data_IF_898773337610
#
_entry.id   IF_898773337610
#
_cell.length_a   1.000
_cell.length_b   1.000
_cell.length_c   1.000
_cell.angle_alpha   90.00
_cell.angle_beta   90.00
_cell.angle_gamma   90.00
#
_symmetry.space_group_name_H-M   'P 1'
#
loop_
_entity.id
_entity.type
_entity.pdbx_description
1 polymer ?
#
# COMPACT_ATOMS: atom_id res chain seq x y z
N UNK A 1 54.69 -6.26 47.60
CA UNK A 1 54.27 -5.37 46.82
C UNK A 1 52.94 -5.17 46.88
N UNK A 2 52.05 -4.61 47.71
CA UNK A 2 50.76 -5.38 48.22
C UNK A 2 49.40 -4.13 47.62
N UNK A 3 48.78 -4.87 46.44
CA UNK A 3 47.58 -4.31 45.86
C UNK A 3 46.79 -4.04 46.77
N UNK A 4 46.33 -3.04 47.47
CA UNK A 4 45.03 -2.90 48.47
C UNK A 4 44.57 -1.63 48.20
N UNK A 5 44.01 -0.62 47.12
CA UNK A 5 43.78 0.04 46.76
C UNK A 5 43.33 0.58 45.63
N UNK A 6 41.65 -0.08 45.34
CA UNK A 6 41.07 -0.14 44.06
C UNK A 6 39.55 0.00 44.76
N UNK A 7 39.12 0.42 45.32
CA UNK A 7 37.83 0.29 45.73
C UNK A 7 37.05 1.53 46.22
N UNK A 8 37.59 2.50 46.07
CA UNK A 8 36.90 4.00 47.10
C UNK A 8 37.11 5.37 45.72
N UNK A 9 36.94 4.95 44.55
CA UNK A 9 36.52 6.06 43.30
C UNK A 9 35.71 5.21 42.34
N UNK A 10 34.42 5.79 41.91
CA UNK A 10 33.67 6.86 41.94
C UNK A 10 32.40 7.10 42.40
N UNK A 11 31.61 6.84 43.37
CA UNK A 11 30.56 7.42 43.83
C UNK A 11 29.96 8.87 44.05
N UNK A 12 31.08 9.41 43.52
CA UNK A 12 30.90 10.92 43.64
C UNK A 12 30.43 11.65 42.60
N UNK A 13 30.15 10.92 41.33
CA UNK A 13 30.16 11.61 39.65
C UNK A 13 28.68 11.52 39.40
N UNK A 14 27.51 11.77 40.04
CA UNK A 14 26.24 11.18 39.93
C UNK A 14 25.25 12.49 40.54
N UNK A 15 25.78 13.54 40.55
CA UNK A 15 25.34 14.72 41.17
C UNK A 15 25.38 16.19 40.28
N UNK A 16 26.00 16.10 39.25
CA UNK A 16 26.15 17.85 37.88
C UNK A 16 24.93 16.82 37.11
N UNK A 17 23.73 17.29 36.26
CA UNK A 17 24.08 16.73 34.67
C UNK A 17 22.38 16.96 34.24
N UNK A 18 21.40 17.28 34.91
CA UNK A 18 19.99 16.98 34.82
C UNK A 18 19.32 18.84 34.92
N UNK A 19 20.16 19.73 34.68
CA UNK A 19 19.50 20.83 34.66
C UNK A 19 18.44 20.92 33.62
N UNK A 20 17.70 20.44 33.46
CA UNK A 20 16.29 20.57 32.23
C UNK A 20 15.76 22.23 32.63
N UNK A 21 15.78 22.98 31.94
CA UNK A 21 14.84 24.06 32.45
C UNK A 21 13.41 23.58 32.81
N UNK A 22 12.86 23.30 34.21
CA UNK A 22 12.18 23.01 34.93
C UNK A 22 11.67 24.62 35.08
N UNK A 23 11.03 25.46 34.10
CA UNK A 23 9.96 26.32 34.26
C UNK A 23 9.37 25.73 35.83
N UNK A 24 9.25 26.10 36.23
CA UNK A 24 7.72 26.03 37.46
C UNK A 24 6.70 26.68 36.64
N UNK A 25 6.17 25.72 35.91
CA UNK A 25 5.14 26.00 34.87
C UNK A 25 3.69 25.83 35.05
N UNK A 26 3.80 24.75 36.52
CA UNK A 26 2.65 24.56 37.22
C UNK A 26 1.65 25.80 37.49
N UNK A 27 1.90 26.61 37.24
CA UNK A 27 1.22 27.49 37.29
C UNK A 27 0.00 27.85 36.00
N UNK A 28 -1.47 27.98 36.15
CA UNK A 28 -2.65 28.46 34.77
C UNK A 28 -1.69 30.04 34.43
N UNK A 29 -1.11 29.91 33.37
CA UNK A 29 -0.58 31.26 32.90
C UNK A 29 -1.13 30.83 31.37
N UNK A 30 -0.55 32.21 30.51
CA UNK A 30 -0.91 31.87 28.75
C UNK A 30 0.24 31.29 28.63
N UNK A 31 1.24 30.51 29.26
CA UNK A 31 2.12 30.11 28.30
C UNK A 31 1.89 28.21 28.56
N UNK A 32 0.87 28.37 29.21
CA UNK A 32 0.35 27.09 29.53
C UNK A 32 -0.37 25.97 28.07
N UNK A 33 0.43 25.44 27.36
CA UNK A 33 0.61 24.60 25.79
C UNK A 33 -0.58 23.42 26.07
N UNK A 34 -1.51 23.00 27.79
CA UNK A 34 -2.53 22.44 27.52
C UNK A 34 -3.71 22.69 27.85
N UNK A 35 -4.36 22.60 29.74
CA UNK A 35 -5.53 23.14 30.16
C UNK A 35 -4.94 23.17 31.22
N UNK A 36 -6.19 23.74 32.37
CA UNK A 36 -6.18 24.35 33.51
C UNK A 36 -7.00 23.31 34.24
N UNK A 37 -6.53 22.32 35.59
CA UNK A 37 -7.58 21.99 36.44
C UNK A 37 -8.28 22.80 37.56
N UNK A 38 -9.18 22.43 38.15
CA UNK A 38 -9.48 23.37 39.16
C UNK A 38 -8.54 23.83 40.28
N UNK A 39 -7.60 23.42 40.52
CA UNK A 39 -6.69 23.60 41.50
C UNK A 39 -5.42 25.26 40.93
N UNK A 40 -5.97 25.07 39.59
CA UNK A 40 -4.70 25.70 39.13
C UNK A 40 -3.70 25.90 38.40
N UNK A 41 -3.34 24.41 38.25
CA UNK A 41 -2.58 23.59 37.85
C UNK A 41 -2.62 23.00 36.51
N UNK A 42 -1.28 23.90 35.43
CA UNK A 42 -1.45 23.57 33.55
C UNK A 42 -0.74 21.53 33.89
N UNK A 43 -2.12 20.99 33.25
CA UNK A 43 -2.53 19.70 32.52
C UNK A 43 -1.95 19.84 31.34
N UNK A 44 -1.21 18.38 30.72
CA UNK A 44 -0.39 18.30 29.22
C UNK A 44 -1.75 18.49 28.49
N UNK A 45 -3.05 18.29 28.83
CA UNK A 45 -3.95 18.49 28.04
C UNK A 45 -3.90 17.06 27.02
N UNK A 46 -3.64 16.16 27.16
CA UNK A 46 -3.15 14.52 26.37
C UNK A 46 -4.35 13.61 27.17
N UNK A 47 -4.96 13.44 28.14
CA UNK A 47 -5.71 12.60 28.73
C UNK A 47 -6.88 13.11 28.82
N UNK A 48 -7.91 11.54 28.80
CA UNK A 48 -9.14 11.54 28.66
C UNK A 48 -9.78 12.44 29.87
N UNK A 49 -9.02 12.80 31.09
CA UNK A 49 -9.63 13.27 32.20
C UNK A 49 -9.39 14.57 32.56
N UNK A 50 -8.34 15.31 31.69
CA UNK A 50 -7.81 16.53 31.47
C UNK A 50 -7.34 17.02 29.82
N UNK A 51 -8.62 16.97 29.10
CA UNK A 51 -8.27 17.25 27.62
C UNK A 51 -8.43 18.85 27.67
N UNK A 52 -7.81 19.77 26.92
CA UNK A 52 -8.03 20.58 26.35
C UNK A 52 -6.38 21.01 25.69
N UNK A 53 -6.38 22.66 25.16
CA UNK A 53 -5.24 23.50 24.90
C UNK A 53 -5.48 24.72 24.83
N UNK A 54 -4.21 25.60 24.98
CA UNK A 54 -4.10 26.98 25.28
C UNK A 54 -4.59 27.42 26.75
N UNK A 55 -3.98 27.07 27.71
CA UNK A 55 -4.57 27.44 28.96
C UNK A 55 -6.04 27.50 29.22
N UNK A 56 -6.76 26.87 28.97
CA UNK A 56 -8.10 26.56 28.69
C UNK A 56 -8.79 25.87 30.18
N UNK A 57 -9.93 25.80 30.33
CA UNK A 57 -10.29 24.43 31.57
C UNK A 57 -9.98 23.16 31.18
N UNK A 58 -9.83 22.68 31.92
CA UNK A 58 -9.52 21.17 31.21
C UNK A 58 -10.92 20.37 31.29
N UNK A 59 -11.67 19.87 30.57
CA UNK A 59 -12.55 19.01 30.49
C UNK A 59 -12.22 17.49 30.58
N UNK A 60 -13.25 16.70 30.94
CA UNK A 60 -13.16 15.36 30.90
C UNK A 60 -14.16 15.16 29.72
N UNK A 61 -13.27 13.71 28.80
CA UNK A 61 -14.33 13.26 27.60
C UNK A 61 -15.55 12.52 27.84
N UNK A 62 -16.38 12.27 26.94
CA UNK A 62 -17.33 11.00 27.26
C UNK A 62 -16.77 9.62 27.24
N UNK A 63 -17.69 8.75 27.95
CA UNK A 63 -17.21 7.64 27.76
C UNK A 63 -17.07 7.08 26.05
N UNK A 64 -16.02 6.34 26.10
CA UNK A 64 -15.64 6.19 24.44
C UNK A 64 -14.76 7.10 23.95
N UNK A 65 -14.48 8.48 24.30
CA UNK A 65 -13.71 9.41 23.55
C UNK A 65 -12.59 9.39 24.25
N UNK A 66 -11.35 9.44 23.26
CA UNK A 66 -10.08 10.05 23.44
C UNK A 66 -9.45 11.47 23.27
N UNK A 67 -9.00 11.95 24.18
CA UNK A 67 -8.13 13.27 23.88
C UNK A 67 -6.93 13.31 23.05
N UNK A 68 -7.52 13.99 21.70
CA UNK A 68 -6.73 14.00 21.06
C UNK A 68 -6.08 15.22 20.33
N UNK A 69 -4.97 15.83 20.40
CA UNK A 69 -4.51 17.00 20.08
C UNK A 69 -5.62 18.39 20.64
N UNK A 70 -6.09 17.78 21.86
CA UNK A 70 -6.68 18.38 23.41
C UNK A 70 -8.12 18.76 22.50
N UNK A 71 -8.39 17.90 22.04
CA UNK A 71 -9.83 17.78 21.56
C UNK A 71 -10.38 16.24 21.84
N UNK A 72 -11.68 16.32 22.34
CA UNK A 72 -12.33 15.25 22.72
C UNK A 72 -12.48 14.25 21.17
N UNK A 73 -11.89 13.62 20.79
CA UNK A 73 -12.95 12.93 19.69
C UNK A 73 -13.37 11.78 20.20
N UNK A 74 -14.59 10.94 19.41
CA UNK A 74 -14.79 9.53 19.36
C UNK A 74 -13.85 9.33 18.24
N UNK A 75 -13.28 7.89 18.71
CA UNK A 75 -12.46 7.34 17.69
C UNK A 75 -13.86 7.11 16.63
N UNK A 76 -13.72 7.16 15.33
CA UNK A 76 -14.12 7.12 14.71
C UNK A 76 -14.55 5.27 14.69
N UNK A 77 -15.48 4.73 14.99
CA UNK A 77 -15.65 3.41 15.19
C UNK A 77 -15.88 2.95 13.57
N UNK A 78 -14.90 2.83 12.72
CA UNK A 78 -14.92 2.74 11.07
C UNK A 78 -15.99 1.35 10.97
N UNK A 79 -16.47 2.31 10.16
CA UNK A 79 -17.73 1.78 9.57
C UNK A 79 -18.47 -0.14 9.49
N UNK A 80 -17.18 -1.23 9.61
CA UNK A 80 -17.38 -2.02 9.61
C UNK A 80 -17.29 -3.26 11.05
N UNK A 81 -17.70 -2.34 11.82
CA UNK A 81 -18.09 -3.70 13.20
C UNK A 81 -19.19 -4.50 12.17
N UNK A 82 -18.92 -5.18 11.71
CA UNK A 82 -19.32 -6.72 11.55
C UNK A 82 -18.84 -7.19 12.84
N UNK A 83 -19.81 -8.52 13.45
CA UNK A 83 -19.92 -9.13 14.34
C UNK A 83 -19.22 -10.48 14.62
N UNK A 84 -17.91 -9.57 14.75
CA UNK A 84 -16.87 -11.36 14.52
C UNK A 84 -15.47 -10.41 16.11
N UNK A 85 -15.95 -9.80 16.81
CA UNK A 85 -15.29 -9.43 17.80
C UNK A 85 -15.08 -10.14 18.75
N UNK A 86 -14.44 -11.47 18.77
CA UNK A 86 -13.90 -12.22 19.44
C UNK A 86 -12.74 -13.11 18.93
N UNK A 87 -11.26 -12.74 18.96
CA UNK A 87 -10.09 -13.82 19.55
C UNK A 87 -9.24 -13.55 18.25
N UNK A 88 -8.25 -13.09 17.61
CA UNK A 88 -7.19 -12.67 18.11
C UNK A 88 -6.10 -11.71 17.61
N UNK A 89 -5.46 -10.99 17.68
CA UNK A 89 -4.16 -9.81 17.64
C UNK A 89 -3.77 -10.52 17.64
N UNK A 90 -3.49 -11.91 16.43
CA UNK A 90 -2.31 -12.36 16.39
C UNK A 90 -2.80 -12.76 14.77
N UNK A 91 -1.81 -12.70 13.68
CA UNK A 91 -1.60 -12.99 12.41
C UNK A 91 -2.21 -14.57 11.85
N UNK A 92 -3.16 -14.93 12.39
CA UNK A 92 -3.42 -16.64 12.22
C UNK A 92 -4.80 -16.31 11.24
N UNK A 93 -4.78 -16.08 9.72
CA UNK A 93 -4.52 -17.00 8.51
C UNK A 93 -5.48 -18.18 8.84
N UNK A 94 -6.55 -17.68 7.80
CA UNK A 94 -7.75 -18.20 7.36
C UNK A 94 -9.06 -18.56 7.96
N UNK A 95 -9.92 -17.62 7.68
CA UNK A 95 -11.05 -17.82 6.87
C UNK A 95 -10.86 -16.91 5.75
N UNK A 96 -10.99 -17.77 4.35
CA UNK A 96 -10.49 -17.53 3.30
C UNK A 96 -11.53 -16.59 2.27
N UNK A 97 -11.87 -15.46 3.05
CA UNK A 97 -13.30 -14.43 2.08
C UNK A 97 -12.31 -13.67 1.28
N UNK A 98 -11.19 -13.96 1.06
CA UNK A 98 -10.30 -12.73 -0.15
C UNK A 98 -11.13 -13.18 -1.37
N UNK A 99 -11.74 -12.73 -2.40
CA UNK A 99 -12.02 -12.11 -3.32
C UNK A 99 -10.82 -11.82 -4.30
N UNK A 100 -11.02 -12.12 -5.37
CA UNK A 100 -10.23 -11.67 -6.76
C UNK A 100 -9.45 -10.52 -5.71
N UNK A 101 -8.05 -10.06 -6.27
CA UNK A 101 -7.81 -8.79 -5.94
C UNK A 101 -6.84 -8.31 -4.43
N UNK A 102 -7.81 -9.64 -3.36
CA UNK A 102 -7.14 -9.16 -2.57
C UNK A 102 -6.04 -9.85 -1.81
N UNK A 103 -5.31 -8.98 -0.97
CA UNK A 103 -4.32 -9.26 -0.65
C UNK A 103 -3.89 -11.04 0.27
N UNK A 104 -2.61 -11.80 0.05
CA UNK A 104 -3.16 -13.13 0.46
C UNK A 104 -1.73 -13.68 1.43
N UNK A 105 -0.97 -14.51 2.13
CA UNK A 105 -0.01 -14.89 2.13
C UNK A 105 -0.04 -16.40 2.06
N UNK A 106 -1.12 -16.72 2.09
CA UNK A 106 -1.91 -18.85 1.39
C UNK A 106 -2.73 -19.00 0.79
N UNK A 107 -2.95 -19.91 0.30
CA UNK A 107 -4.26 -20.22 -1.06
C UNK A 107 -5.67 -20.48 0.47
N UNK A 108 -5.14 -20.43 1.84
CA UNK A 108 -6.60 -20.27 2.54
C UNK A 108 -6.61 -19.17 3.26
N UNK A 109 -6.56 -18.36 2.64
CA UNK A 109 -6.81 -16.72 2.65
C UNK A 109 -7.89 -16.25 1.81
N UNK A 110 -7.75 -17.04 0.79
CA UNK A 110 -8.50 -16.93 -0.79
C UNK A 110 -9.44 -17.74 -0.97
N UNK A 111 -10.77 -17.38 -1.10
CA UNK A 111 -12.58 -17.76 -1.47
C UNK A 111 -11.84 -18.60 -2.56
N UNK A 112 -10.76 -18.35 -3.48
CA UNK A 112 -10.87 -19.62 -4.21
C UNK A 112 -9.58 -20.61 -4.10
N UNK A 113 -9.15 -20.35 -3.19
CA UNK A 113 -8.07 -21.06 -2.68
C UNK A 113 -6.57 -21.11 -3.22
N UNK A 114 -6.52 -19.83 -4.30
CA UNK A 114 -5.02 -19.68 -4.69
C UNK A 114 -4.32 -18.22 -4.71
N UNK A 115 -3.39 -18.46 -4.29
CA UNK A 115 -2.85 -16.92 -3.40
C UNK A 115 -1.59 -17.09 -4.02
N UNK A 116 -1.45 -15.72 -5.24
CA UNK A 116 -0.43 -15.82 -6.16
C UNK A 116 0.79 -14.69 -5.23
N UNK A 117 1.59 -15.60 -5.57
CA UNK A 117 2.95 -14.93 -4.38
C UNK A 117 4.00 -14.56 -5.20
N UNK A 118 4.53 -13.27 -4.91
CA UNK A 118 6.23 -12.45 -5.67
C UNK A 118 6.71 -13.66 -5.58
N UNK A 119 7.09 -15.24 -4.83
CA UNK A 119 7.90 -16.14 -5.02
C UNK A 119 7.47 -17.06 -6.27
N UNK A 120 6.21 -17.13 -6.59
CA UNK A 120 5.84 -18.34 -7.73
C UNK A 120 5.22 -17.27 -8.79
N UNK A 121 4.71 -16.07 -8.71
CA UNK A 121 4.08 -15.28 -9.86
C UNK A 121 4.07 -14.08 -10.16
N UNK A 122 4.82 -13.23 -9.50
CA UNK A 122 5.60 -11.88 -9.67
C UNK A 122 4.84 -10.94 -8.81
N UNK A 123 3.77 -10.99 -7.97
CA UNK A 123 2.92 -10.89 -7.13
C UNK A 123 3.01 -10.38 -5.84
N UNK A 124 3.75 -9.17 -5.71
CA UNK A 124 3.75 -8.51 -4.58
C UNK A 124 2.85 -8.28 -3.08
N UNK A 125 3.28 -8.96 -2.07
CA UNK A 125 2.00 -8.42 -1.20
C UNK A 125 0.85 -9.92 -1.15
N UNK A 126 0.88 -10.38 -1.85
CA UNK A 126 0.40 -11.71 -2.53
C UNK A 126 -1.10 -11.30 -3.07
N UNK A 127 -1.78 -11.82 -4.13
CA UNK A 127 -2.74 -11.98 -5.07
C UNK A 127 -4.48 -12.95 -4.88
N UNK A 128 -4.90 -12.62 -4.22
CA UNK A 128 -5.93 -13.67 -3.83
C UNK A 128 -6.90 -13.80 -5.49
N UNK A 129 -6.58 -15.25 -6.26
CA UNK A 129 -6.89 -15.86 -7.45
C UNK A 129 -7.84 -17.05 -7.11
N UNK A 130 -8.78 -17.23 -8.70
CA UNK A 130 -9.03 -18.56 -8.59
C UNK A 130 -8.53 -19.13 -10.13
N UNK A 131 -8.13 -20.04 -9.99
CA UNK A 131 -8.57 -20.52 -11.47
C UNK A 131 -9.47 -20.55 -12.20
N UNK A 132 -9.24 -20.28 -13.77
CA UNK A 132 -10.93 -20.30 -14.06
C UNK A 132 -10.51 -21.14 -15.64
N UNK A 133 -11.57 -21.60 -16.64
CA UNK A 133 -11.43 -22.56 -17.89
C UNK A 133 -12.46 -21.96 -18.20
N UNK A 134 -12.96 -22.70 -19.49
CA UNK A 134 -13.62 -22.33 -20.24
C UNK A 134 -15.12 -22.68 -19.76
N UNK A 135 -14.97 -23.69 -18.52
CA UNK A 135 -16.14 -24.25 -17.86
C UNK A 135 -16.51 -23.52 -16.57
N UNK A 136 -15.26 -22.90 -16.19
CA UNK A 136 -15.32 -22.05 -14.58
C UNK A 136 -15.24 -20.45 -14.84
N UNK A 137 -16.21 -19.86 -14.88
CA UNK A 137 -15.95 -18.60 -14.96
C UNK A 137 -15.41 -18.18 -13.55
N UNK A 138 -14.46 -16.52 -14.10
CA UNK A 138 -14.79 -15.93 -13.40
C UNK A 138 -15.31 -15.22 -12.12
N UNK A 139 -15.42 -14.92 -10.96
CA UNK A 139 -16.61 -14.55 -10.01
C UNK A 139 -16.97 -12.66 -10.94
N UNK A 140 -18.20 -12.02 -10.31
CA UNK A 140 -18.49 -10.54 -11.03
C UNK A 140 -17.38 -9.50 -10.57
N UNK A 141 -16.74 -8.74 -11.86
CA UNK A 141 -15.11 -8.05 -11.68
C UNK A 141 -14.24 -8.18 -11.65
N UNK A 142 -14.08 -9.79 -12.59
CA UNK A 142 -12.63 -10.25 -12.71
C UNK A 142 -12.77 -10.67 -14.25
N UNK A 143 -11.68 -11.01 -14.67
CA UNK A 143 -11.51 -11.83 -16.03
C UNK A 143 -10.55 -12.38 -16.14
N UNK A 144 -10.80 -13.80 -16.68
CA UNK A 144 -10.02 -15.15 -16.80
C UNK A 144 -8.31 -14.62 -17.61
N UNK A 145 -7.47 -14.68 -16.84
CA UNK A 145 -5.86 -14.16 -17.89
C UNK A 145 -5.86 -15.41 -18.44
N UNK A 146 -4.51 -14.97 -19.48
CA UNK A 146 -3.80 -16.09 -20.20
C UNK A 146 -2.62 -17.00 -19.67
N UNK A 147 -2.44 -18.62 -19.40
CA UNK A 147 -1.74 -19.36 -19.16
C UNK A 147 -0.25 -18.55 -18.13
N UNK A 148 -0.78 -19.06 -16.58
CA UNK A 148 -1.57 -19.55 -16.46
C UNK A 148 -2.60 -19.29 -16.15
N UNK A 149 -4.04 -19.57 -16.72
CA UNK A 149 -5.44 -19.56 -16.29
C UNK A 149 -5.95 -18.90 -14.77
N UNK A 150 -5.84 -17.81 -14.49
CA UNK A 150 -6.26 -17.27 -12.98
C UNK A 150 -7.43 -16.03 -13.25
N UNK A 151 -7.88 -15.46 -12.49
CA UNK A 151 -9.21 -14.57 -12.36
C UNK A 151 -8.03 -13.38 -11.90
N UNK A 152 -8.14 -12.68 -12.58
CA UNK A 152 -7.66 -11.43 -12.22
C UNK A 152 -9.18 -9.94 -12.24
N UNK A 153 -8.75 -8.72 -11.00
CA UNK A 153 -9.55 -8.10 -11.57
C UNK A 153 -9.72 -7.32 -12.29
N UNK A 154 -10.76 -6.76 -12.61
CA UNK A 154 -11.07 -6.00 -14.02
C UNK A 154 -10.79 -4.54 -13.37
N UNK A 155 -10.35 -3.69 -14.31
CA UNK A 155 -10.61 -2.60 -14.09
C UNK A 155 -11.03 -1.59 -15.26
N UNK A 156 -11.75 -0.39 -14.69
CA UNK A 156 -12.36 0.56 -16.13
C UNK A 156 -11.93 1.04 -17.12
N UNK A 157 -10.58 2.03 -16.00
CA UNK A 157 -9.31 2.63 -17.06
C UNK A 157 -7.98 2.00 -17.40
N UNK A 158 -7.99 1.12 -18.61
CA UNK A 158 -7.21 0.72 -18.90
C UNK A 158 -5.95 1.39 -19.24
N UNK A 159 -4.94 1.36 -18.64
CA UNK A 159 -4.01 1.70 -19.50
C UNK A 159 -3.79 3.47 -18.68
N UNK A 160 -4.35 3.66 -18.15
CA UNK A 160 -4.43 4.85 -17.10
C UNK A 160 -3.82 4.85 -15.89
N UNK A 161 -2.91 3.99 -15.46
CA UNK A 161 -2.42 3.83 -14.38
C UNK A 161 -3.47 3.02 -13.09
N UNK A 162 -3.04 3.51 -11.67
CA UNK A 162 -3.77 3.13 -10.61
C UNK A 162 -5.44 3.30 -10.67
N UNK A 163 -6.13 2.73 -11.66
CA UNK A 163 -7.54 2.60 -11.73
C UNK A 163 -8.28 2.30 -10.36
N UNK A 164 -9.08 1.55 -10.16
CA UNK A 164 -9.62 1.09 -9.14
C UNK A 164 -8.62 -0.85 -8.38
N UNK A 165 -7.47 -0.60 -9.22
CA UNK A 165 -6.74 -1.65 -8.83
C UNK A 165 -6.22 -1.15 -7.31
N UNK A 166 -5.63 -2.33 -6.85
CA UNK A 166 -5.26 -2.06 -5.04
C UNK A 166 -3.86 -1.22 -5.34
N UNK A 167 -3.34 -0.39 -4.15
CA UNK A 167 -2.12 0.38 -4.35
C UNK A 167 -1.04 -0.90 -4.58
N UNK A 168 0.22 -0.17 -5.47
CA UNK A 168 1.01 -0.76 -5.75
C UNK A 168 0.32 -1.84 -7.42
N UNK A 169 -0.74 -1.63 -7.34
CA UNK A 169 -1.13 -2.56 -8.81
C UNK A 169 -1.53 -1.64 -9.84
N UNK A 170 -1.39 -1.94 -11.34
CA UNK A 170 -1.65 -1.49 -12.33
C UNK A 170 -2.62 -1.69 -12.73
N UNK A 171 -3.47 -0.37 -13.95
CA UNK A 171 -4.70 -1.51 -14.89
C UNK A 171 -4.21 -1.67 -16.42
N UNK A 172 -3.96 -2.39 -16.55
CA UNK A 172 -3.56 -2.96 -18.07
C UNK A 172 -4.28 -3.21 -19.02
N UNK A 173 -4.15 -2.86 -20.25
CA UNK A 173 -5.44 -3.35 -21.02
C UNK A 173 -5.29 -4.57 -21.87
N UNK A 174 -4.59 -5.61 -21.02
CA UNK A 174 -3.57 -6.30 -21.48
C UNK A 174 -4.35 -7.59 -22.44
N UNK A 175 -5.61 -7.80 -21.89
CA UNK A 175 -6.79 -9.09 -22.18
C UNK A 175 -8.03 -9.26 -22.74
N UNK A 176 -8.33 -8.29 -23.81
CA UNK A 176 -9.29 -8.24 -24.35
C UNK A 176 -9.02 -9.11 -25.88
N UNK A 177 -9.54 -10.49 -25.99
CA UNK A 177 -9.35 -11.13 -26.81
C UNK A 177 -10.37 -10.59 -28.13
N UNK A 178 -11.31 -9.90 -27.81
CA UNK A 178 -12.11 -9.16 -28.47
C UNK A 178 -12.22 -7.60 -28.24
N UNK A 179 -11.86 -6.74 -28.21
CA UNK A 179 -12.01 -5.25 -28.53
C UNK A 179 -13.66 -5.07 -28.45
N UNK A 180 -14.22 -5.61 -29.32
CA UNK A 180 -15.28 -5.34 -29.72
C UNK A 180 -16.67 -5.34 -28.81
N UNK A 181 -16.20 -6.54 -27.91
CA UNK A 181 -16.77 -7.06 -26.43
C UNK A 181 -16.80 -6.28 -25.57
N UNK A 182 -15.43 -6.06 -25.21
CA UNK A 182 -15.32 -5.52 -23.57
C UNK A 182 -14.26 -4.42 -24.21
N UNK A 183 -14.19 -3.71 -24.69
CA UNK A 183 -13.55 -2.34 -25.30
C UNK A 183 -12.82 -1.63 -24.19
N UNK A 184 -13.02 -1.66 -22.99
CA UNK A 184 -12.52 -0.60 -21.99
C UNK A 184 -12.17 -1.71 -20.36
N UNK A 185 -12.21 -2.77 -20.62
CA UNK A 185 -11.94 -3.42 -19.44
C UNK A 185 -10.31 -3.72 -19.43
N UNK A 186 -9.39 -3.28 -18.25
CA UNK A 186 -8.07 -3.67 -18.36
C UNK A 186 -8.37 -4.75 -17.10
N UNK A 187 -7.26 -5.64 -16.49
CA UNK A 187 -6.78 -5.92 -15.29
C UNK A 187 -5.54 -5.59 -14.46
N UNK A 188 -5.52 -6.00 -13.26
CA UNK A 188 -4.56 -5.38 -12.18
C UNK A 188 -3.84 -6.11 -12.58
N UNK A 189 -3.03 -5.63 -12.31
CA UNK A 189 -1.26 -6.39 -12.21
C UNK A 189 -0.21 -5.71 -11.43
N UNK A 190 0.71 -6.33 -10.88
CA UNK A 190 1.56 -5.61 -9.83
C UNK A 190 2.10 -4.35 -10.68
N UNK A 191 2.32 -3.15 -10.16
CA UNK A 191 3.14 -2.28 -10.70
C UNK A 191 5.04 -2.73 -10.45
N UNK A 192 5.67 -2.52 -10.92
CA UNK A 192 7.21 -3.02 -11.50
C UNK A 192 7.58 -1.84 -10.53
N UNK A 193 8.52 -1.98 -9.23
CA UNK A 193 9.05 -0.86 -8.83
C UNK A 193 10.71 -0.42 -9.12
N UNK A 194 11.26 -1.22 -9.92
CA UNK A 194 12.81 -1.22 -10.29
C UNK A 194 13.09 -2.42 -11.26
N UNK A 195 14.04 -2.09 -11.82
CA UNK A 195 14.82 -3.13 -12.86
C UNK A 195 14.87 -4.89 -12.18
N UNK A 196 15.36 -4.91 -10.92
CA UNK A 196 15.58 -5.64 -10.31
C UNK A 196 14.58 -6.58 -10.02
N UNK A 197 13.13 -6.10 -10.14
CA UNK A 197 12.09 -7.06 -9.93
C UNK A 197 11.62 -7.53 -11.24
N UNK A 198 12.52 -6.91 -12.26
CA UNK A 198 12.02 -7.46 -13.40
C UNK A 198 12.71 -9.21 -13.48
N UNK A 199 11.94 -10.27 -13.93
CA UNK A 199 12.44 -11.73 -13.79
C UNK A 199 13.43 -12.12 -15.12
N UNK A 200 13.39 -11.37 -16.18
CA UNK A 200 14.05 -12.02 -17.54
C UNK A 200 13.80 -10.72 -18.21
N UNK A 201 14.60 -9.87 -18.40
CA UNK A 201 15.84 -8.82 -19.51
C UNK A 201 15.01 -7.77 -19.79
N UNK A 202 13.92 -7.33 -18.67
CA UNK A 202 13.18 -6.25 -19.02
C UNK A 202 13.62 -4.85 -18.15
N UNK A 203 13.14 -3.75 -18.66
CA UNK A 203 13.39 -2.50 -17.90
C UNK A 203 12.28 -2.16 -17.16
N UNK A 204 11.93 -1.73 -15.74
CA UNK A 204 10.84 -1.15 -15.06
C UNK A 204 11.40 -0.26 -16.20
N UNK A 205 9.92 0.66 -16.51
CA UNK A 205 9.60 1.67 -17.16
C UNK A 205 8.23 2.46 -16.62
N UNK A 206 8.42 3.89 -15.30
CA UNK A 206 7.12 4.02 -14.73
C UNK A 206 6.22 3.30 -14.08
N UNK A 207 6.99 2.08 -13.71
CA UNK A 207 5.84 1.40 -12.94
C UNK A 207 5.59 -0.06 -13.72
N UNK A 208 6.39 -0.62 -14.49
CA UNK A 208 6.08 -1.28 -15.54
C UNK A 208 7.01 -1.92 -16.09
N UNK A 209 7.11 -3.53 -16.34
CA UNK A 209 8.09 -4.33 -16.67
C UNK A 209 8.37 -4.63 -18.24
N UNK A 210 9.00 -4.05 -18.96
CA UNK A 210 9.16 -3.79 -20.21
C UNK A 210 10.00 -5.45 -20.62
N UNK A 211 9.10 -6.62 -20.76
CA UNK A 211 10.00 -7.51 -21.20
C UNK A 211 9.65 -8.42 -22.22
N UNK A 212 10.46 -9.71 -23.01
CA UNK A 212 10.23 -10.04 -24.39
C UNK A 212 9.28 -10.98 -24.73
N UNK A 213 8.26 -11.11 -23.51
CA UNK A 213 7.08 -12.48 -22.97
C UNK A 213 5.82 -11.83 -22.48
N UNK A 214 5.48 -11.17 -21.30
CA UNK A 214 4.24 -10.63 -21.51
C UNK A 214 4.33 -9.54 -20.87
N UNK A 215 5.16 -8.36 -21.45
CA UNK A 215 4.44 -6.65 -20.78
C UNK A 215 5.64 -6.10 -22.15
N UNK A 216 5.11 -5.03 -23.06
CA UNK A 216 5.22 -4.13 -23.87
C UNK A 216 5.17 -2.91 -23.44
N UNK A 217 6.90 -2.36 -23.28
CA UNK A 217 6.64 -1.05 -24.20
C UNK A 217 8.22 -0.94 -24.74
N UNK A 218 8.19 -0.88 -26.30
CA UNK A 218 9.09 -1.32 -27.11
C UNK A 218 10.64 -1.59 -26.73
N UNK A 219 10.95 -2.91 -27.10
CA UNK A 219 12.11 -3.11 -27.54
C UNK A 219 12.94 -1.85 -28.20
N UNK A 220 14.18 -1.64 -27.72
CA UNK A 220 15.21 -0.54 -28.35
C UNK A 220 15.86 -1.52 -29.71
N UNK A 221 15.46 -1.76 -30.66
CA UNK A 221 15.47 -2.43 -31.86
C UNK A 221 15.99 -1.15 -32.50
N UNK A 222 17.93 -1.49 -32.19
CA UNK A 222 18.38 -0.82 -33.65
C UNK A 222 18.45 -1.65 -34.63
N UNK A 223 17.99 -2.47 -35.13
CA UNK A 223 17.18 -3.68 -36.26
C UNK A 223 15.61 -3.72 -36.46
N UNK A 224 15.02 -2.99 -37.16
CA UNK A 224 13.50 -2.44 -37.02
C UNK A 224 13.32 -3.47 -37.45
N UNK A 225 11.99 -3.39 -36.05
CA UNK A 225 11.18 -4.56 -36.39
C UNK A 225 10.18 -5.01 -37.64
N UNK A 226 9.96 -6.31 -37.55
CA UNK A 226 9.21 -6.45 -38.64
C UNK A 226 8.73 -8.00 -38.08
N UNK A 227 7.07 -7.72 -38.14
CA UNK A 227 6.10 -8.77 -37.36
C UNK A 227 6.10 -10.01 -38.46
N UNK A 228 6.72 -11.06 -38.16
CA UNK A 228 7.10 -12.25 -39.17
C UNK A 228 5.50 -12.57 -39.63
N UNK A 229 4.60 -13.10 -39.28
CA UNK A 229 3.15 -13.33 -39.85
C UNK A 229 1.93 -12.33 -40.20
N UNK A 230 2.81 -11.11 -40.18
CA UNK A 230 2.01 -10.12 -41.30
C UNK A 230 2.54 -9.13 -41.86
N UNK A 231 4.07 -8.95 -42.26
CA UNK A 231 5.04 -8.57 -42.89
C UNK A 231 5.00 -6.98 -43.20
N UNK A 232 4.11 -6.13 -42.56
CA UNK A 232 4.13 -4.79 -42.03
C UNK A 232 4.48 -4.34 -40.74
N UNK A 233 4.88 -2.90 -41.07
CA UNK A 233 5.35 -2.26 -39.83
C UNK A 233 3.94 -2.41 -38.61
N UNK A 234 3.88 -2.58 -37.24
CA UNK A 234 3.24 -2.71 -36.47
C UNK A 234 2.46 -0.96 -36.53
N UNK A 235 1.21 -0.76 -36.82
CA UNK A 235 1.15 0.49 -36.63
C UNK A 235 1.10 0.92 -35.37
N UNK A 236 1.09 0.20 -34.26
CA UNK A 236 0.75 0.82 -32.76
C UNK A 236 2.34 1.66 -32.09
N UNK A 237 3.38 1.41 -33.06
CA UNK A 237 4.71 2.27 -32.57
C UNK A 237 4.77 3.21 -33.51
N UNK A 238 4.89 4.28 -32.49
CA UNK A 238 5.68 5.72 -33.33
C UNK A 238 7.26 5.31 -33.62
N UNK A 239 7.09 5.73 -35.10
CA UNK A 239 8.61 5.67 -35.90
C UNK A 239 9.78 6.30 -34.82
N UNK A 240 10.69 5.59 -34.70
CA UNK A 240 12.03 5.54 -33.93
C UNK A 240 12.76 7.33 -33.68
N UNK A 241 13.01 8.02 -32.73
CA UNK A 241 13.66 9.08 -32.81
C UNK A 241 13.28 9.64 -31.53
N UNK A 242 11.65 9.65 -30.84
CA UNK A 242 11.43 10.29 -29.77
C UNK A 242 11.87 9.56 -28.57
N UNK A 243 12.12 9.98 -27.83
CA UNK A 243 12.27 9.43 -26.17
C UNK A 243 10.77 9.40 -25.86
N UNK A 244 11.18 8.28 -25.35
CA UNK A 244 9.19 7.90 -24.87
C UNK A 244 8.58 8.97 -24.50
N UNK A 245 7.17 9.76 -24.66
CA UNK A 245 6.63 11.13 -24.56
C UNK A 245 6.66 10.76 -23.38
N UNK A 246 6.81 12.06 -22.13
CA UNK A 246 7.29 12.42 -20.85
C UNK A 246 5.54 11.85 -20.21
N UNK A 247 5.05 11.28 -20.58
CA UNK A 247 3.65 11.14 -20.04
C UNK A 247 2.84 9.42 -20.50
N UNK A 248 3.67 8.84 -20.78
CA UNK A 248 3.46 7.40 -20.93
C UNK A 248 2.25 6.48 -21.53
N UNK A 249 1.24 7.63 -22.59
CA UNK A 249 0.26 6.74 -22.94
C UNK A 249 0.35 6.79 -24.36
N UNK A 250 0.34 5.37 -25.29
CA UNK A 250 -0.30 5.33 -27.10
C UNK A 250 -1.66 5.88 -27.21
N UNK A 251 -1.85 7.05 -27.60
CA UNK A 251 -3.21 7.62 -28.05
C UNK A 251 -3.41 7.47 -29.52
N UNK A 252 -4.41 6.17 -29.33
CA UNK A 252 -5.04 5.92 -31.03
C UNK A 252 -5.51 6.95 -31.92
N UNK A 253 -4.70 7.05 -32.84
CA UNK A 253 -4.57 8.53 -33.46
C UNK A 253 -6.30 8.08 -34.39
N UNK A 254 -6.61 9.37 -34.54
CA UNK A 254 -8.03 9.19 -35.31
C UNK A 254 -7.10 9.37 -36.93
#
# INVERSE_FOLDING_TARGET
>A
MNARYMVFGAVFGLMMGTFVAGCDDDECDSDCQGCCDSEGVCQAGDTPNACGTGAAACVACAAGQSCTNGVCVTPDAGADAGTDAGVDAGVDGGTGDGGVGDPCMTGSDCSGGLCLTLMTDGFAGGYCSQTCSDTVACPAGSSCGFDPRHCLEDCPDAGTGQSTCRTGYVCDAFLIDDPAKDPFQGSCFPACTDDASATSTGHCFNGYECGDSFFHCCDNLLDGGFDPDSGMPDPRCPVSGDPCAANGYCIPVQ
#
